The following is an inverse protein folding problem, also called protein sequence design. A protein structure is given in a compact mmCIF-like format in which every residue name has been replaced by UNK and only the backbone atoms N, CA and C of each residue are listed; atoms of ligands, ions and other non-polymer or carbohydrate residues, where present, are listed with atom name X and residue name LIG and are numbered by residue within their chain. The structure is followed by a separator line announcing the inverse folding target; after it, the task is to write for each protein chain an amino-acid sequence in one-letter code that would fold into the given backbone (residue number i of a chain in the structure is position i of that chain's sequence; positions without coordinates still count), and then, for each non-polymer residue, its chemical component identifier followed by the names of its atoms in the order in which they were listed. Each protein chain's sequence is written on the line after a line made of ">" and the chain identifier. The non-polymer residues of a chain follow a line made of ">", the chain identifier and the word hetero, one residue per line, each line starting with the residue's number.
data_IF_649272175717
#
_entry.id   IF_649272175717
#
_cell.length_a   1.000
_cell.length_b   1.000
_cell.length_c   1.000
_cell.angle_alpha   90.00
_cell.angle_beta   90.00
_cell.angle_gamma   90.00
#
_symmetry.space_group_name_H-M   'P 1'
#
loop_
_entity.id
_entity.type
_entity.pdbx_description
1 polymer ?
#
# COMPACT_ATOMS: atom_id res chain seq x y z
N UNK A 1 34.14 35.19 33.54
CA UNK A 1 33.03 34.96 33.48
C UNK A 1 33.07 34.22 32.26
N UNK A 2 32.64 33.87 32.52
CA UNK A 2 32.25 33.61 31.62
C UNK A 2 32.09 33.31 31.32
N UNK A 3 31.81 33.16 31.80
CA UNK A 3 31.60 32.53 30.69
C UNK A 3 30.81 31.95 30.02
N UNK A 4 30.61 32.01 29.88
CA UNK A 4 29.68 31.65 29.40
C UNK A 4 29.34 30.75 28.89
N UNK A 5 29.84 30.79 28.93
CA UNK A 5 29.59 30.51 28.21
C UNK A 5 29.23 29.71 27.79
N UNK A 6 29.17 29.58 27.70
CA UNK A 6 28.84 29.15 27.17
C UNK A 6 28.48 28.41 26.36
N UNK A 7 28.48 28.01 26.71
CA UNK A 7 28.29 27.88 25.81
C UNK A 7 27.32 27.35 24.95
N UNK A 8 27.10 27.13 25.41
CA UNK A 8 27.59 26.59 24.56
C UNK A 8 26.48 25.99 23.86
N UNK A 9 26.93 26.21 24.49
CA UNK A 9 26.39 25.95 24.02
C UNK A 9 25.91 25.13 23.12
N UNK A 10 25.90 25.46 23.28
CA UNK A 10 25.64 25.06 22.82
C UNK A 10 24.90 24.34 22.38
N UNK A 11 25.29 24.42 22.27
CA UNK A 11 24.66 24.07 21.90
C UNK A 11 24.45 23.07 21.34
N UNK A 12 24.12 23.22 21.45
CA UNK A 12 23.77 22.74 20.79
C UNK A 12 23.09 22.54 20.13
N UNK A 13 22.97 22.28 19.99
CA UNK A 13 22.55 22.00 19.98
C UNK A 13 22.31 21.48 19.16
N UNK A 14 22.51 21.29 19.44
CA UNK A 14 22.03 20.90 18.72
C UNK A 14 21.72 20.54 18.59
N UNK A 15 21.98 20.54 18.03
CA UNK A 15 21.26 20.21 17.92
C UNK A 15 21.45 20.21 16.88
N UNK A 16 21.19 20.22 17.33
CA UNK A 16 20.89 19.99 16.64
C UNK A 16 21.72 18.91 15.82
N UNK A 17 22.33 19.57 15.52
CA UNK A 17 22.89 18.63 14.36
C UNK A 17 22.61 17.41 13.86
N UNK A 18 22.64 16.54 14.91
CA UNK A 18 22.45 15.67 14.46
C UNK A 18 21.12 14.89 13.68
N UNK A 19 20.37 15.88 14.10
CA UNK A 19 19.31 15.51 13.33
C UNK A 19 19.31 15.51 11.90
N UNK A 20 20.22 16.36 10.99
CA UNK A 20 20.39 16.02 9.37
C UNK A 20 20.40 14.57 9.50
N UNK A 21 21.23 13.93 9.88
CA UNK A 21 20.88 12.31 9.93
C UNK A 21 19.90 11.45 10.06
N UNK A 22 18.89 11.86 11.33
CA UNK A 22 17.39 10.99 11.48
C UNK A 22 17.22 11.76 10.02
N UNK A 23 16.89 12.81 9.86
CA UNK A 23 15.74 13.13 8.88
C UNK A 23 15.79 12.72 7.46
N UNK A 24 17.39 12.50 7.03
CA UNK A 24 17.61 11.67 6.10
C UNK A 24 16.91 10.47 6.20
N UNK A 25 17.17 9.64 7.22
CA UNK A 25 16.74 8.34 7.47
C UNK A 25 15.33 8.27 7.51
N UNK A 26 14.01 9.03 8.14
CA UNK A 26 13.08 9.52 7.86
C UNK A 26 11.96 9.36 6.40
N UNK A 27 13.28 10.80 5.77
CA UNK A 27 12.82 10.59 4.64
C UNK A 27 12.71 9.23 3.62
N UNK A 28 13.69 8.11 3.98
CA UNK A 28 14.47 7.44 2.68
C UNK A 28 12.94 6.27 2.74
N UNK A 29 12.31 6.32 4.20
CA UNK A 29 11.55 4.96 4.22
C UNK A 29 9.87 6.14 4.27
N UNK A 30 9.06 4.83 3.54
CA UNK A 30 7.60 5.24 2.93
C UNK A 30 7.10 4.00 3.20
N UNK A 31 5.88 4.82 4.35
CA UNK A 31 4.83 3.76 4.67
C UNK A 31 3.81 3.70 4.04
N UNK A 32 2.76 2.45 3.22
CA UNK A 32 1.81 2.70 2.86
C UNK A 32 0.94 1.88 3.83
N UNK A 33 -0.12 2.20 4.00
CA UNK A 33 -1.30 2.18 4.99
C UNK A 33 -2.20 0.70 3.69
N UNK A 34 -2.67 0.08 4.65
CA UNK A 34 -3.85 -1.06 4.10
C UNK A 34 -4.91 -0.22 3.62
N UNK A 35 -5.06 -0.83 2.16
CA UNK A 35 -6.33 -0.44 1.49
C UNK A 35 -7.68 -0.77 2.20
N UNK A 36 -7.79 -1.67 2.61
CA UNK A 36 -8.71 -2.62 3.25
C UNK A 36 -8.59 -3.14 4.58
N UNK A 37 -9.52 -2.88 5.55
CA UNK A 37 -9.81 -3.46 6.72
C UNK A 37 -9.40 -5.17 6.73
N UNK A 38 -9.42 -5.84 7.68
CA UNK A 38 -9.11 -7.88 7.21
C UNK A 38 -7.46 -8.04 7.89
N UNK A 39 -7.14 -8.73 7.54
CA UNK A 39 -6.10 -9.59 8.03
C UNK A 39 -4.96 -9.86 7.07
N UNK A 40 -3.73 -9.12 7.43
CA UNK A 40 -2.74 -9.06 6.62
C UNK A 40 -1.85 -10.65 6.76
N UNK A 41 -1.48 -10.88 5.05
CA UNK A 41 -1.01 -12.20 5.13
C UNK A 41 0.39 -11.80 4.24
N UNK A 42 1.71 -12.78 4.62
CA UNK A 42 2.71 -13.00 3.60
C UNK A 42 2.66 -12.82 2.14
N UNK A 43 2.87 -12.58 1.47
CA UNK A 43 2.55 -12.86 -0.14
C UNK A 43 3.07 -14.43 -0.35
N UNK A 44 3.76 -15.09 -0.16
CA UNK A 44 3.80 -16.00 0.16
C UNK A 44 2.38 -17.03 0.13
N UNK A 45 1.51 -16.47 0.89
CA UNK A 45 0.34 -17.40 1.04
C UNK A 45 -0.98 -17.13 0.61
N UNK A 46 -0.35 -16.06 -0.70
CA UNK A 46 -1.40 -16.17 -1.64
C UNK A 46 -1.80 -17.28 -2.55
N UNK A 47 -2.82 -17.50 -2.85
CA UNK A 47 -2.88 -18.96 -3.64
C UNK A 47 -2.95 -19.33 -5.09
N UNK A 48 -1.90 -18.11 -5.38
CA UNK A 48 -1.51 -17.91 -6.64
C UNK A 48 -0.29 -17.81 -7.27
N UNK A 49 0.11 -18.42 -7.78
CA UNK A 49 2.38 -18.71 -7.84
C UNK A 49 2.44 -16.81 -8.76
N UNK A 50 1.23 -16.48 -9.63
CA UNK A 50 1.18 -15.35 -9.99
C UNK A 50 1.50 -14.12 -9.10
N UNK A 51 1.19 -14.39 -8.01
CA UNK A 51 1.70 -13.64 -6.67
C UNK A 51 2.58 -14.02 -5.81
N UNK A 52 2.03 -15.32 -5.19
CA UNK A 52 3.50 -15.41 -4.51
C UNK A 52 4.79 -15.95 -4.17
N UNK A 53 5.13 -16.13 -5.75
CA UNK A 53 6.33 -15.98 -6.24
C UNK A 53 7.12 -14.76 -6.06
N UNK A 54 6.00 -13.32 -6.11
CA UNK A 54 6.76 -12.33 -6.20
C UNK A 54 7.17 -11.56 -7.63
N UNK A 55 6.69 -12.70 -8.67
CA UNK A 55 7.04 -11.79 -9.79
C UNK A 55 5.97 -10.96 -10.28
N UNK A 56 5.08 -10.10 -10.21
CA UNK A 56 4.67 -9.17 -9.73
C UNK A 56 5.18 -8.39 -9.55
N UNK A 57 5.46 -8.27 -7.85
CA UNK A 57 5.86 -7.38 -7.06
C UNK A 57 6.21 -8.21 -5.69
N UNK A 58 6.41 -7.57 -5.07
CA UNK A 58 6.73 -7.23 -3.37
C UNK A 58 5.47 -6.63 -2.93
N UNK A 59 5.01 -7.13 -1.36
CA UNK A 59 4.11 -6.45 -0.86
C UNK A 59 3.39 -7.15 0.20
N UNK A 60 2.00 -7.13 0.12
CA UNK A 60 1.31 -7.96 1.66
C UNK A 60 0.26 -8.36 0.59
N UNK A 61 -0.31 -9.12 1.20
CA UNK A 61 -2.04 -9.63 1.11
C UNK A 61 -2.87 -9.21 2.06
N UNK A 62 -3.88 -8.71 1.72
CA UNK A 62 -5.22 -8.98 2.59
C UNK A 62 -6.70 -9.89 2.41
N UNK A 63 -6.76 -10.44 3.58
CA UNK A 63 -7.98 -11.41 3.72
C UNK A 63 -8.98 -10.23 4.15
N UNK A 64 -10.06 -9.47 3.18
CA UNK A 64 -10.92 -8.23 4.08
C UNK A 64 -11.96 -9.12 4.47
N UNK A 65 -12.09 -7.77 5.78
CA UNK A 65 -13.15 -8.03 5.95
C UNK A 65 -14.09 -6.56 5.84
N UNK A 66 -13.26 -5.30 5.26
CA UNK A 66 -14.20 -4.61 4.23
C UNK A 66 -14.45 -4.62 3.52
N UNK A 67 -15.13 -3.99 2.61
CA UNK A 67 -15.64 -4.24 0.96
C UNK A 67 -15.31 -3.38 -0.15
N UNK A 68 -14.65 -2.30 0.82
CA UNK A 68 -14.56 -0.64 -0.14
C UNK A 68 -13.02 -0.80 -0.22
N UNK A 69 -12.29 -0.78 -1.43
CA UNK A 69 -10.62 -0.41 -1.24
C UNK A 69 -10.64 1.12 -1.19
N UNK A 70 -9.97 1.42 -0.38
CA UNK A 70 -9.37 3.23 -0.35
C UNK A 70 -8.38 3.41 -0.36
N UNK A 71 -7.71 4.65 -0.95
CA UNK A 71 -6.50 5.25 -1.58
C UNK A 71 -5.53 5.14 -0.01
N UNK A 72 -4.86 4.78 -0.15
CA UNK A 72 -3.71 4.30 1.03
C UNK A 72 -2.38 5.58 0.89
N UNK A 73 -2.83 6.49 0.18
CA UNK A 73 -2.16 7.66 -0.19
C UNK A 73 -2.50 8.54 -1.46
N UNK A 74 -2.36 9.73 -1.39
CA UNK A 74 -3.11 10.57 -2.49
C UNK A 74 -2.00 10.34 -3.87
N UNK A 75 -2.14 10.45 -4.95
CA UNK A 75 -2.31 10.08 -6.17
C UNK A 75 -2.69 10.19 -7.15
N UNK A 76 -2.38 9.18 -8.51
CA UNK A 76 -3.32 9.16 -9.96
C UNK A 76 -3.14 7.98 -10.22
N UNK A 77 -4.71 7.75 -10.44
CA UNK A 77 -5.38 6.16 -11.32
C UNK A 77 -3.91 5.92 -12.07
N UNK A 78 -3.64 4.96 -12.42
CA UNK A 78 -2.57 4.27 -13.50
C UNK A 78 -3.48 3.50 -14.73
N UNK A 79 -4.36 2.56 -13.76
CA UNK A 79 -5.34 1.64 -14.42
C UNK A 79 -6.59 1.24 -13.83
N UNK A 80 -7.58 1.45 -14.40
CA UNK A 80 -8.73 0.54 -14.01
C UNK A 80 -10.01 0.10 -14.94
N UNK A 81 -9.55 -1.41 -14.69
CA UNK A 81 -10.22 -2.04 -16.47
C UNK A 81 -11.53 -2.07 -15.71
N UNK A 82 -12.13 -2.11 -16.64
CA UNK A 82 -13.77 -2.29 -16.21
C UNK A 82 -14.48 -3.60 -15.88
N UNK A 83 -13.62 -4.23 -15.84
CA UNK A 83 -13.94 -5.67 -15.20
C UNK A 83 -13.65 -5.29 -13.69
N UNK A 84 -13.03 -4.44 -13.37
CA UNK A 84 -12.89 -3.45 -11.68
C UNK A 84 -12.39 -4.56 -10.43
N UNK A 85 -11.37 -5.48 -10.93
CA UNK A 85 -11.07 -6.33 -9.79
C UNK A 85 -9.70 -6.39 -9.96
N UNK A 86 -9.21 -5.01 -10.74
CA UNK A 86 -7.71 -4.46 -10.61
C UNK A 86 -7.75 -2.86 -10.34
N UNK A 87 -6.71 -2.61 -10.10
CA UNK A 87 -6.10 -1.29 -10.13
C UNK A 87 -4.46 -0.52 -9.56
N UNK A 88 -4.48 -0.34 -10.68
CA UNK A 88 -2.58 0.32 -10.64
C UNK A 88 -2.74 1.61 -10.38
N UNK A 89 -2.12 1.92 -9.45
CA UNK A 89 -1.76 3.32 -8.96
C UNK A 89 -0.39 4.15 -8.82
N UNK A 90 -0.13 4.98 -8.84
CA UNK A 90 0.77 5.73 -9.01
C UNK A 90 0.54 7.01 -7.65
N UNK A 91 1.65 6.75 -6.54
CA UNK A 91 1.54 7.05 -5.54
C UNK A 91 2.43 8.40 -5.49
N UNK A 92 1.88 9.70 -4.97
CA UNK A 92 2.69 10.84 -5.23
C UNK A 92 4.20 10.94 -4.41
N UNK A 93 4.57 10.00 -3.59
CA UNK A 93 5.77 9.32 -3.20
C UNK A 93 6.32 8.53 -3.78
N UNK A 94 6.16 8.05 -4.95
CA UNK A 94 6.56 7.63 -5.70
C UNK A 94 6.20 6.18 -6.29
N UNK A 95 6.09 5.61 -5.15
CA UNK A 95 5.21 4.23 -5.52
C UNK A 95 4.29 3.74 -6.33
N UNK A 96 4.47 2.42 -6.87
CA UNK A 96 3.36 2.00 -7.79
C UNK A 96 2.69 1.22 -7.41
N UNK A 97 1.26 1.14 -7.17
CA UNK A 97 0.62 -0.18 -6.27
C UNK A 97 -0.10 -0.92 -7.44
N UNK A 98 -0.22 -2.42 -7.27
CA UNK A 98 -0.61 -2.46 -8.04
C UNK A 98 -2.12 -3.30 -7.01
N UNK A 99 -3.24 -3.12 -6.51
CA UNK A 99 -4.05 -3.73 -5.80
C UNK A 99 -5.17 -4.71 -7.07
N UNK A 100 -4.98 -5.54 -6.19
CA UNK A 100 -5.73 -7.01 -7.19
C UNK A 100 -7.05 -8.05 -6.52
N UNK A 101 -8.21 -7.28 -6.57
CA UNK A 101 -9.24 -7.94 -5.59
C UNK A 101 -9.86 -9.39 -5.69
N UNK A 102 -9.12 -10.08 -4.91
CA UNK A 102 -9.81 -11.45 -5.26
C UNK A 102 -8.61 -12.09 -6.20
N UNK A 103 -8.74 -13.33 -6.20
CA UNK A 103 -8.01 -14.45 -7.44
C UNK A 103 -8.81 -14.80 -8.32
N UNK A 104 -8.49 -14.54 -9.67
CA UNK A 104 -8.79 -14.99 -10.65
C UNK A 104 -10.43 -14.35 -10.90
N UNK A 105 -10.32 -13.32 -10.03
CA UNK A 105 -11.56 -12.42 -10.18
C UNK A 105 -12.01 -11.50 -11.54
N UNK A 106 -10.76 -11.89 -12.21
CA UNK A 106 -11.14 -11.31 -13.68
C UNK A 106 -12.04 -12.02 -13.97
N UNK A 107 -12.16 -13.40 -14.12
CA UNK A 107 -13.50 -14.48 -14.79
C UNK A 107 -14.98 -13.79 -14.27
N UNK A 108 -14.52 -12.68 -13.74
CA UNK A 108 -16.45 -12.25 -12.85
C UNK A 108 -17.09 -11.18 -14.35
N UNK A 109 -16.05 -10.33 -14.81
CA UNK A 109 -15.74 -9.71 -16.11
C UNK A 109 -16.94 -8.57 -15.35
N UNK A 110 -16.23 -7.77 -14.04
CA UNK A 110 -16.93 -6.68 -13.61
C UNK A 110 -17.77 -7.23 -12.66
N UNK A 111 -18.67 -8.14 -12.51
CA UNK A 111 -19.93 -8.89 -11.59
C UNK A 111 -19.42 -8.55 -10.53
N UNK A 112 -19.92 -7.88 -9.22
CA UNK A 112 -19.41 -7.55 -7.88
C UNK A 112 -18.67 -6.74 -7.68
N UNK A 113 -18.37 -6.00 -8.84
CA UNK A 113 -17.29 -4.42 -8.56
C UNK A 113 -17.85 -3.57 -9.34
N UNK A 114 -18.04 -2.31 -8.54
CA UNK A 114 -18.35 -1.16 -8.22
C UNK A 114 -17.42 0.29 -8.31
N UNK A 115 -16.47 0.16 -9.88
CA UNK A 115 -15.63 1.20 -9.85
C UNK A 115 -15.95 2.75 -9.92
N UNK A 116 -15.13 3.46 -8.63
CA UNK A 116 -15.44 4.50 -8.67
C UNK A 116 -14.44 5.92 -9.10
N UNK A 117 -13.31 4.76 -10.05
CA UNK A 117 -12.00 6.00 -10.74
C UNK A 117 -11.98 5.86 -11.97
N UNK A 118 -11.40 6.10 -12.72
CA UNK A 118 -11.07 5.96 -13.71
C UNK A 118 -9.46 6.36 -13.99
N UNK A 119 -8.36 5.34 -15.24
CA UNK A 119 -7.40 5.89 -15.32
C UNK A 119 -7.10 7.41 -15.91
N UNK A 120 -5.89 7.89 -14.65
CA UNK A 120 -5.49 9.20 -15.57
C UNK A 120 -6.39 10.37 -14.30
N UNK A 121 -7.52 9.96 -13.35
CA UNK A 121 -7.80 10.81 -12.06
C UNK A 121 -6.99 10.58 -11.04
N UNK A 122 -7.16 11.76 -10.36
CA UNK A 122 -6.63 11.73 -9.30
C UNK A 122 -6.90 11.54 -8.23
N UNK A 123 -6.52 10.98 -6.94
CA UNK A 123 -7.59 10.52 -5.74
C UNK A 123 -6.56 11.21 -4.08
N UNK A 124 -7.03 10.96 -3.51
CA UNK A 124 -6.59 11.96 -2.24
C UNK A 124 -6.71 10.19 -0.77
N UNK A 125 -5.23 10.28 0.09
CA UNK A 125 -5.69 9.41 1.02
C UNK A 125 -7.15 9.15 1.40
N UNK A 126 -7.32 8.02 1.48
CA UNK A 126 -9.01 7.66 2.23
C UNK A 126 -9.79 7.44 1.10
N UNK A 127 -9.58 8.06 -0.08
CA UNK A 127 -10.74 8.02 -0.87
C UNK A 127 -11.50 6.73 -1.58
N UNK A 128 -12.39 6.09 -1.47
CA UNK A 128 -13.19 5.21 -1.67
C UNK A 128 -12.92 5.18 -3.95
N UNK A 129 -12.15 3.95 -4.05
CA UNK A 129 -11.36 3.90 -5.26
C UNK A 129 -12.96 2.36 -5.93
N UNK A 130 -13.23 1.28 -5.13
CA UNK A 130 -13.92 0.44 -5.67
C UNK A 130 -14.43 -0.20 -4.45
N UNK A 131 -16.15 -0.71 -4.51
CA UNK A 131 -16.32 -1.38 -3.98
C UNK A 131 -16.79 -2.48 -4.48
N UNK A 132 -16.75 -3.40 -3.41
CA UNK A 132 -16.59 -5.25 -4.19
C UNK A 132 -17.80 -5.91 -3.65
N UNK A 133 -18.39 -6.94 -4.01
CA UNK A 133 -19.31 -7.74 -3.25
C UNK A 133 -18.63 -8.90 -3.00
N UNK A 134 -17.76 -9.24 -1.46
CA UNK A 134 -17.35 -10.56 -1.49
C UNK A 134 -18.15 -11.62 -1.82
N UNK A 135 -19.97 -11.85 -1.36
CA UNK A 135 -20.39 -12.78 -1.26
C UNK A 135 -20.57 -13.53 -2.94
N UNK A 136 -20.45 -12.34 -3.97
CA UNK A 136 -20.37 -12.85 -5.17
C UNK A 136 -18.98 -13.62 -5.66
N UNK A 137 -17.97 -12.78 -5.17
CA UNK A 137 -16.67 -13.28 -5.54
C UNK A 137 -16.96 -15.09 -4.69
N UNK A 138 -17.46 -15.57 -3.53
CA UNK A 138 -17.20 -16.62 -3.17
C UNK A 138 -18.13 -17.15 -3.16
N UNK A 139 -19.30 -17.13 -3.78
CA UNK A 139 -20.14 -17.93 -4.54
C UNK A 139 -19.77 -18.29 -6.28
N UNK A 140 -18.85 -17.61 -6.52
CA UNK A 140 -18.27 -17.78 -7.97
C UNK A 140 -17.07 -19.06 -7.54
N UNK A 141 -16.92 -19.37 -6.36
CA UNK A 141 -15.79 -20.10 -5.89
C UNK A 141 -14.20 -19.56 -6.35
N UNK A 142 -14.04 -18.15 -6.06
CA UNK A 142 -12.86 -17.38 -5.98
C UNK A 142 -12.70 -17.46 -4.38
N UNK A 143 -11.20 -17.06 -4.64
CA UNK A 143 -10.70 -16.14 -2.94
C UNK A 143 -10.98 -14.42 -2.87
N UNK A 144 -11.20 -14.10 -1.69
CA UNK A 144 -11.55 -12.58 -1.81
C UNK A 144 -9.95 -12.56 -1.22
N UNK A 145 -8.91 -12.91 -1.01
CA UNK A 145 -7.51 -12.05 -0.60
C UNK A 145 -6.98 -11.59 -2.21
N UNK A 146 -6.64 -10.51 -1.14
CA UNK A 146 -6.29 -9.33 -2.44
C UNK A 146 -4.67 -8.85 -1.82
N UNK A 147 -4.36 -9.30 -2.73
CA UNK A 147 -2.56 -9.07 -3.08
C UNK A 147 -2.19 -7.16 -3.55
N UNK A 148 -1.91 -6.52 -2.39
CA UNK A 148 -1.02 -5.05 -2.47
C UNK A 148 0.25 -5.32 -2.85
N UNK A 149 0.51 -4.89 -4.15
CA UNK A 149 1.90 -4.93 -4.58
C UNK A 149 2.51 -3.34 -4.67
N UNK A 150 4.40 -3.43 -4.78
CA UNK A 150 4.87 -2.55 -5.10
C UNK A 150 4.93 -2.90 -6.49
N UNK A 151 5.07 -2.35 -7.85
CA UNK A 151 5.22 -2.95 -9.03
C UNK A 151 6.29 -2.62 -9.61
N UNK A 152 6.64 -1.17 -9.29
CA UNK A 152 8.16 -0.64 -9.56
C UNK A 152 9.40 -0.51 -7.99
N UNK A 153 9.48 -2.02 -7.89
CA UNK A 153 10.35 -2.31 -6.69
C UNK A 153 11.62 -2.05 -6.91
N UNK A 154 12.10 -2.07 -8.03
CA UNK A 154 13.26 -2.10 -8.78
C UNK A 154 14.12 -0.17 -8.54
N UNK A 155 12.47 0.57 -7.97
CA UNK A 155 13.12 1.27 -8.00
C UNK A 155 13.61 2.08 -6.99
N UNK A 156 13.70 0.79 -5.60
CA UNK A 156 13.72 0.96 -4.37
C UNK A 156 14.79 0.26 -3.76
N UNK A 157 15.53 0.76 -2.42
CA UNK A 157 16.47 -0.69 -1.81
C UNK A 157 15.88 -1.90 -1.14
N UNK A 158 14.69 -1.93 -0.98
CA UNK A 158 14.05 -2.78 -0.57
C UNK A 158 12.53 -2.48 -0.52
N UNK A 159 11.32 -3.68 -0.27
CA UNK A 159 9.76 -3.34 -0.22
C UNK A 159 9.60 -4.38 1.05
N UNK A 160 9.04 -4.09 1.75
CA UNK A 160 8.71 -5.07 3.23
C UNK A 160 6.86 -5.18 3.27
N UNK A 161 6.99 -6.28 3.27
CA UNK A 161 5.37 -6.30 4.04
C UNK A 161 5.04 -6.54 5.22
N UNK A 162 4.25 -6.17 6.24
CA UNK A 162 4.01 -6.36 7.43
C UNK A 162 2.59 -7.26 8.01
N UNK A 163 3.00 -8.66 7.80
CA UNK A 163 1.50 -9.25 8.01
C UNK A 163 1.13 -8.78 9.41
N UNK A 164 -0.61 -9.18 9.72
CA UNK A 164 -0.84 -8.95 11.27
C UNK A 164 -1.92 -9.31 11.03
N UNK A 165 -2.27 -10.08 12.76
CA UNK A 165 -4.17 -10.54 12.28
C UNK A 165 -5.01 -9.97 12.14
N UNK A 166 -4.85 -8.33 12.32
CA UNK A 166 -5.93 -7.35 12.41
C UNK A 166 -5.07 -6.16 12.07
N UNK A 167 -5.86 -5.38 10.70
CA UNK A 167 -5.16 -4.49 10.03
C UNK A 167 -6.58 -3.31 10.01
N UNK A 168 -6.42 -2.37 9.56
CA UNK A 168 -7.45 -0.94 8.99
C UNK A 168 -7.13 -0.35 8.33
N UNK A 169 -7.38 0.29 7.34
CA UNK A 169 -6.88 1.05 6.41
C UNK A 169 -6.17 2.14 7.09
N UNK A 170 -5.92 2.40 8.27
CA UNK A 170 -4.70 3.34 8.80
C UNK A 170 -3.82 2.43 9.45
N UNK A 171 -3.43 0.80 9.24
CA UNK A 171 -2.51 0.48 9.36
C UNK A 171 -1.37 0.09 8.34
N UNK A 172 0.11 0.58 8.60
CA UNK A 172 0.88 0.75 8.20
C UNK A 172 0.83 -0.73 7.68
N UNK A 173 1.12 -1.48 6.10
CA UNK A 173 1.26 -2.64 6.02
C UNK A 173 2.38 -2.97 4.76
N UNK A 174 3.22 -2.15 4.38
CA UNK A 174 4.63 -1.91 3.75
C UNK A 174 5.34 -0.76 3.67
N UNK A 175 6.75 -1.47 4.01
CA UNK A 175 7.20 0.14 4.09
C UNK A 175 8.52 -0.69 3.03
N UNK A 176 8.50 0.58 2.43
CA UNK A 176 9.43 0.70 1.01
C UNK A 176 10.40 1.73 1.37
N UNK A 177 11.62 1.40 1.06
CA UNK A 177 13.01 2.40 1.78
C UNK A 177 13.58 2.65 0.29
N UNK A 178 13.86 3.69 0.11
CA UNK A 178 14.43 4.63 -1.02
C UNK A 178 16.27 4.03 -1.24
#
# INVERSE_FOLDING_TARGET
>A
TTPGTATPADVPMGHGGTEPTSSDADQALIQITSPLAGRALPIEDVPDPVFSTGVVGQGIAIDPTSTTVVAPATGTVLTAPDSGHALGLKLDNGVELLIHIGIDTVELDGKGFDVHVKAGEAFRAGQPLVTFDPQIIKEAGYSNITPVLVTNGFAFTTVEGHPADTVTTESQVITVTR
#
